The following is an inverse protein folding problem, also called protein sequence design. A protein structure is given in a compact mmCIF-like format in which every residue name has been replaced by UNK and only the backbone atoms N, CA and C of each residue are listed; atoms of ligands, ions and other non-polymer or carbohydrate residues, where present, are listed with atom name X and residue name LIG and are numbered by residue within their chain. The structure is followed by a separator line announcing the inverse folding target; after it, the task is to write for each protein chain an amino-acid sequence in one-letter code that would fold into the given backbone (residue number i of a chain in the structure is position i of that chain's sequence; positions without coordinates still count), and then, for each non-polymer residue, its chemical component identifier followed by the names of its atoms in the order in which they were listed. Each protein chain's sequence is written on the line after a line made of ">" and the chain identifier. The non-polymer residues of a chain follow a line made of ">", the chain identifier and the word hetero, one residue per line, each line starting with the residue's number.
data_IF_957014797449
#
_entry.id   IF_957014797449
#
_cell.length_a   1.000
_cell.length_b   1.000
_cell.length_c   1.000
_cell.angle_alpha   90.00
_cell.angle_beta   90.00
_cell.angle_gamma   90.00
#
_symmetry.space_group_name_H-M   'P 1'
#
loop_
_entity.id
_entity.type
_entity.pdbx_description
1 polymer ?
#
# COMPACT_ATOMS: atom_id res chain seq x y z
N UNK A 1 -11.51 0.19 -8.97
CA UNK A 1 -10.54 1.41 -8.09
C UNK A 1 -8.81 0.46 -8.31
N UNK A 2 -7.88 1.68 -8.90
CA UNK A 2 -6.84 1.20 -8.84
C UNK A 2 -6.18 0.91 -7.41
N UNK A 3 -5.64 0.03 -7.86
CA UNK A 3 -4.41 0.10 -6.56
C UNK A 3 -2.99 0.47 -6.59
N UNK A 4 -2.18 1.79 -6.19
CA UNK A 4 -1.19 2.48 -6.62
C UNK A 4 -0.23 2.62 -5.85
N UNK A 5 0.97 1.52 -5.35
CA UNK A 5 2.03 1.86 -4.95
C UNK A 5 2.95 2.32 -5.11
N UNK A 6 3.35 3.52 -4.49
CA UNK A 6 4.57 4.43 -4.85
C UNK A 6 5.52 4.83 -3.84
N UNK A 7 6.40 3.78 -4.42
CA UNK A 7 7.56 3.49 -3.01
C UNK A 7 9.06 4.21 -3.47
N UNK A 8 9.73 4.96 -2.29
CA UNK A 8 10.86 5.69 -2.85
C UNK A 8 11.82 4.56 -2.73
N UNK A 9 13.41 4.26 -3.46
CA UNK A 9 14.04 3.27 -3.67
C UNK A 9 14.06 2.20 -5.25
N UNK A 10 14.67 1.83 -5.12
CA UNK A 10 14.57 0.56 -5.97
C UNK A 10 14.87 -0.49 -5.48
N UNK A 11 14.01 -1.44 -5.78
CA UNK A 11 13.87 -3.06 -5.10
C UNK A 11 15.14 -3.67 -5.79
N UNK A 12 15.25 -3.24 -7.15
CA UNK A 12 15.98 -4.31 -8.00
C UNK A 12 16.02 -6.08 -7.89
N UNK A 13 16.86 -6.54 -7.74
CA UNK A 13 16.73 -7.96 -7.81
C UNK A 13 17.18 -8.42 -6.08
N UNK A 14 16.07 -8.86 -5.95
CA UNK A 14 15.99 -9.60 -4.03
C UNK A 14 15.19 -10.22 -4.12
N UNK A 15 14.80 -11.52 -2.51
CA UNK A 15 13.88 -11.28 -2.65
C UNK A 15 12.61 -10.54 -1.94
N UNK A 16 12.91 -9.96 -2.02
CA UNK A 16 11.58 -8.77 -1.83
C UNK A 16 11.00 -8.48 -2.99
N UNK A 17 11.64 -8.24 -3.89
CA UNK A 17 11.02 -7.92 -5.27
C UNK A 17 10.54 -9.66 -5.73
N UNK A 18 11.14 -10.15 -5.53
CA UNK A 18 10.53 -11.50 -6.18
C UNK A 18 8.90 -11.34 -5.31
N UNK A 19 8.64 -11.00 -3.67
CA UNK A 19 7.59 -11.51 -3.11
C UNK A 19 6.61 -10.31 -3.90
N UNK A 20 7.17 -9.46 -4.17
CA UNK A 20 6.30 -7.75 -4.48
C UNK A 20 5.52 -8.64 -6.00
N UNK A 21 6.38 -8.84 -6.77
CA UNK A 21 6.16 -9.62 -7.98
C UNK A 21 4.97 -10.66 -7.92
N UNK A 22 5.25 -11.75 -7.12
CA UNK A 22 4.36 -12.48 -6.90
C UNK A 22 3.14 -12.07 -6.14
N UNK A 23 2.97 -11.31 -5.73
CA UNK A 23 1.32 -10.76 -5.05
C UNK A 23 0.82 -9.65 -5.89
N UNK A 24 1.71 -8.68 -6.60
CA UNK A 24 1.08 -7.81 -7.53
C UNK A 24 0.34 -8.67 -8.85
N UNK A 25 0.78 -9.52 -8.96
CA UNK A 25 0.41 -10.46 -10.19
C UNK A 25 -0.67 -11.63 -9.78
N UNK A 26 -1.09 -11.64 -8.58
CA UNK A 26 -2.64 -12.20 -8.04
C UNK A 26 -3.52 -11.99 -8.10
N UNK A 27 -3.33 -9.74 -7.83
CA UNK A 27 -3.90 -9.00 -7.57
C UNK A 27 -5.10 -9.18 -9.02
N UNK A 28 -6.87 -9.14 -8.62
CA UNK A 28 -7.31 -9.14 -9.78
C UNK A 28 -8.08 -7.70 -10.12
N UNK A 29 -7.88 -6.65 -9.20
CA UNK A 29 -7.66 -5.45 -9.26
C UNK A 29 -6.82 -4.68 -10.05
N UNK A 30 -7.14 -3.40 -10.49
CA UNK A 30 -6.00 -2.76 -11.42
C UNK A 30 -4.59 -2.53 -10.91
N UNK A 31 -3.53 -2.51 -10.80
CA UNK A 31 -2.44 -1.87 -10.39
C UNK A 31 -1.38 -1.78 -10.64
N UNK A 32 -0.50 -1.06 -9.84
CA UNK A 32 0.25 -0.38 -10.57
C UNK A 32 1.70 -0.25 -9.45
N UNK A 33 2.45 0.13 -9.60
CA UNK A 33 3.61 0.12 -8.75
C UNK A 33 5.05 1.29 -9.78
N UNK A 34 4.35 2.67 -9.02
CA UNK A 34 6.19 3.69 -8.87
C UNK A 34 6.95 3.35 -8.50
N UNK A 35 8.36 3.53 -8.78
CA UNK A 35 9.29 3.46 -7.75
C UNK A 35 9.89 5.24 -8.47
N UNK A 36 9.96 5.72 -7.04
CA UNK A 36 10.57 7.31 -6.71
C UNK A 36 12.12 7.28 -6.41
N UNK A 37 13.28 7.91 -6.73
CA UNK A 37 14.10 8.20 -5.98
C UNK A 37 14.51 8.26 -4.39
N UNK A 38 15.42 7.73 -3.98
CA UNK A 38 15.35 8.29 -2.24
C UNK A 38 14.80 9.61 -1.85
N UNK A 39 15.32 10.42 -3.34
CA UNK A 39 14.85 12.06 -2.48
C UNK A 39 14.54 12.29 -4.04
N UNK A 40 13.03 13.32 -3.97
CA UNK A 40 13.00 14.33 -5.71
C UNK A 40 12.46 13.39 -5.93
N UNK A 41 12.41 13.86 -7.40
CA UNK A 41 11.71 12.82 -8.37
C UNK A 41 10.27 13.77 -8.62
N UNK A 42 9.55 13.07 -9.29
CA UNK A 42 8.27 13.51 -9.50
C UNK A 42 7.07 12.14 -9.16
N UNK A 43 6.41 13.03 -8.01
CA UNK A 43 5.50 11.95 -7.53
C UNK A 43 3.81 12.04 -8.81
N UNK A 44 3.87 11.04 -8.83
CA UNK A 44 2.21 11.08 -10.17
C UNK A 44 1.15 12.10 -9.35
N UNK A 45 0.75 13.16 -10.22
CA UNK A 45 0.09 13.47 -10.16
C UNK A 45 -1.64 12.78 -9.51
N UNK A 46 -2.50 13.76 -8.12
CA UNK A 46 -3.15 13.27 -7.58
C UNK A 46 -4.43 13.09 -8.76
N UNK A 47 -5.31 11.30 -8.75
CA UNK A 47 -5.97 10.80 -9.63
C UNK A 47 -7.38 11.92 -8.85
N UNK A 48 -8.30 11.89 -9.34
CA UNK A 48 -9.77 12.40 -9.22
C UNK A 48 -10.44 11.81 -7.92
N UNK A 49 -10.44 12.27 -7.46
CA UNK A 49 -11.26 10.70 -5.88
C UNK A 49 -10.35 9.98 -5.97
N UNK A 50 -8.95 10.36 -5.13
CA UNK A 50 -8.18 9.69 -4.75
C UNK A 50 -8.32 9.81 -3.27
N UNK A 51 -7.40 8.44 -2.38
CA UNK A 51 -7.23 8.23 -1.31
C UNK A 51 -5.82 8.15 -1.15
N UNK A 52 -4.99 8.41 -0.08
CA UNK A 52 -3.81 8.79 -0.12
C UNK A 52 -3.20 8.30 1.15
N UNK A 53 -2.72 6.96 1.35
CA UNK A 53 -2.14 6.05 2.71
C UNK A 53 -1.09 6.31 2.05
N UNK A 54 -0.38 6.89 3.51
CA UNK A 54 0.86 6.44 3.72
C UNK A 54 1.23 5.55 5.18
N UNK A 55 2.17 4.65 4.52
CA UNK A 55 2.42 3.55 5.56
C UNK A 55 3.65 4.36 6.72
N UNK A 56 3.29 4.61 7.63
CA UNK A 56 4.00 5.02 9.17
C UNK A 56 3.75 4.37 10.27
N UNK A 57 4.94 3.92 10.75
CA UNK A 57 5.27 3.55 12.14
C UNK A 57 4.41 3.89 13.03
N UNK A 58 3.72 5.37 13.24
CA UNK A 58 2.99 6.58 14.01
C UNK A 58 1.48 5.73 13.82
N UNK A 59 1.00 5.41 12.47
CA UNK A 59 -0.12 5.19 11.94
C UNK A 59 -1.33 4.05 12.27
N UNK A 60 -2.43 4.00 12.53
CA UNK A 60 -3.62 3.05 12.82
C UNK A 60 -2.90 2.08 12.11
N UNK A 61 -3.31 0.90 13.18
CA UNK A 61 -3.23 -0.65 12.73
C UNK A 61 -4.36 -1.27 12.29
N UNK A 62 -4.71 -1.85 11.17
CA UNK A 62 -5.61 -2.59 10.97
C UNK A 62 -5.54 -4.29 10.75
N UNK A 63 -6.40 -5.04 11.43
CA UNK A 63 -6.16 -6.53 10.67
C UNK A 63 -6.55 -6.58 9.20
N UNK A 64 -6.17 -7.48 8.93
CA UNK A 64 -7.01 -7.97 7.47
C UNK A 64 -8.28 -7.87 7.08
N UNK A 65 -9.36 -8.29 7.81
CA UNK A 65 -10.46 -7.77 7.69
C UNK A 65 -11.08 -6.40 7.54
N UNK A 66 -10.52 -5.85 8.28
CA UNK A 66 -10.79 -4.29 8.63
C UNK A 66 -10.10 -3.64 7.19
N UNK A 67 -9.02 -4.24 6.79
CA UNK A 67 -7.92 -3.30 5.86
C UNK A 67 -8.83 -3.82 4.40
N UNK A 68 -9.40 -4.60 4.06
CA UNK A 68 -10.70 -5.31 3.17
C UNK A 68 -11.42 -4.50 3.18
N UNK A 69 -12.26 -4.32 4.24
CA UNK A 69 -13.57 -3.38 4.52
C UNK A 69 -13.13 -2.57 4.13
N UNK A 70 -12.00 -1.35 4.50
CA UNK A 70 -11.61 0.00 4.32
C UNK A 70 -12.01 -0.07 2.73
N UNK A 71 -10.96 -1.12 2.34
CA UNK A 71 -10.86 -0.57 0.39
C UNK A 71 -12.26 -1.25 -0.38
N UNK A 72 -13.07 -1.67 0.28
CA UNK A 72 -14.52 -2.18 -0.21
C UNK A 72 -15.49 -1.19 -0.12
N UNK A 73 -15.00 -0.34 0.80
CA UNK A 73 -16.11 1.00 1.20
C UNK A 73 -15.21 1.96 0.21
N UNK A 74 -14.41 2.24 0.06
CA UNK A 74 -13.72 2.86 -1.25
C UNK A 74 -14.01 3.11 -2.42
N UNK A 75 -14.49 1.98 -2.84
CA UNK A 75 -14.30 1.35 -4.02
C UNK A 75 -16.09 1.72 -4.09
N UNK A 76 -16.65 1.39 -3.47
CA UNK A 76 -18.33 1.26 -3.24
C UNK A 76 -18.69 2.91 -3.36
N UNK A 77 -17.81 3.61 -2.67
CA UNK A 77 -17.80 5.08 -2.63
C UNK A 77 -17.65 5.75 -3.73
N UNK A 78 -16.86 5.42 -4.51
CA UNK A 78 -16.36 5.39 -6.27
C UNK A 78 -14.93 6.04 -5.88
N UNK A 79 -14.31 6.25 -5.18
CA UNK A 79 -12.84 6.09 -4.96
C UNK A 79 -12.10 5.82 -6.32
N UNK A 80 -11.44 6.62 -7.44
CA UNK A 80 -10.58 5.64 -8.17
C UNK A 80 -9.29 5.21 -8.42
N UNK A 81 -8.75 5.49 -7.19
CA UNK A 81 -7.79 5.55 -6.70
C UNK A 81 -6.91 5.26 -5.53
N UNK A 82 -7.01 4.24 -4.95
CA UNK A 82 -6.18 4.14 -3.49
C UNK A 82 -4.43 4.35 -3.83
N UNK A 83 -3.86 5.07 -2.98
CA UNK A 83 -2.80 5.09 -3.41
C UNK A 83 -1.92 5.21 -2.24
N UNK A 84 -0.96 3.70 -2.05
CA UNK A 84 -0.07 3.45 -0.86
C UNK A 84 1.34 4.13 -1.12
N UNK A 85 1.72 4.86 -0.19
CA UNK A 85 2.72 5.24 -0.34
C UNK A 85 3.81 5.14 0.77
N UNK A 86 5.17 4.48 0.50
CA UNK A 86 6.43 4.01 0.87
C UNK A 86 7.50 4.84 0.92
N UNK A 87 7.45 5.55 1.76
CA UNK A 87 9.06 6.54 2.46
C UNK A 87 10.01 6.16 2.24
N UNK A 88 11.11 7.13 2.32
CA UNK A 88 12.50 6.57 2.65
C UNK A 88 12.91 5.90 3.88
N UNK A 89 14.15 6.15 4.40
CA UNK A 89 14.26 5.49 5.76
C UNK A 89 14.23 6.92 6.61
N UNK A 90 14.04 8.07 6.43
CA UNK A 90 13.36 8.77 7.24
C UNK A 90 12.15 8.94 6.98
N UNK A 91 11.40 8.63 6.16
CA UNK A 91 9.92 8.76 6.58
C UNK A 91 9.18 10.29 5.90
N UNK A 92 8.10 10.16 6.62
CA UNK A 92 7.17 11.33 5.67
C UNK A 92 7.42 12.35 7.06
N UNK A 93 7.01 14.14 6.22
CA UNK A 93 7.32 14.95 7.25
C UNK A 93 5.50 15.01 7.82
N UNK A 94 5.51 16.38 8.51
CA UNK A 94 4.19 16.64 9.33
C UNK A 94 3.31 17.12 7.82
N UNK A 95 3.92 17.90 7.15
CA UNK A 95 2.75 18.23 6.09
C UNK A 95 2.65 16.76 5.46
N UNK A 96 3.04 16.28 4.71
CA UNK A 96 2.51 15.13 4.03
C UNK A 96 1.59 13.91 4.83
N UNK A 97 1.47 14.00 6.44
CA UNK A 97 1.05 13.02 7.52
C UNK A 97 -0.16 13.70 7.39
N UNK A 98 -0.19 14.94 7.48
CA UNK A 98 -1.61 15.95 7.99
C UNK A 98 -2.44 15.88 6.09
N UNK A 99 -1.61 15.76 5.29
CA UNK A 99 -2.71 15.86 3.62
C UNK A 99 -2.95 14.44 4.01
N UNK A 100 -2.64 13.71 4.54
CA UNK A 100 -2.95 11.87 3.91
C UNK A 100 -4.63 11.55 4.32
N UNK A 101 -5.20 10.73 3.68
CA UNK A 101 -6.56 10.44 4.55
C UNK A 101 -6.10 9.42 5.67
N UNK A 102 -4.63 8.56 4.96
CA UNK A 102 -4.98 7.60 6.72
C UNK A 102 -3.32 7.48 6.71
N UNK A 103 -3.02 7.17 7.70
CA UNK A 103 -1.56 6.75 8.24
C UNK A 103 -1.52 5.31 8.63
N UNK A 104 -0.72 4.58 8.10
CA UNK A 104 -1.39 3.12 7.92
C UNK A 104 0.09 2.44 8.56
N UNK A 105 -0.16 1.63 9.59
CA UNK A 105 1.10 0.92 10.32
C UNK A 105 1.20 -0.63 10.35
N UNK A 106 2.14 -1.27 9.68
CA UNK A 106 2.34 -2.66 10.55
C UNK A 106 2.67 -3.29 11.48
N UNK A 107 2.25 -2.03 12.58
CA UNK A 107 2.97 -2.29 14.04
C UNK A 107 3.61 -1.97 14.47
N UNK A 108 3.86 -1.07 15.67
CA UNK A 108 4.96 -0.46 16.48
C UNK A 108 6.91 -0.88 15.89
N UNK A 109 7.16 -1.81 15.16
CA UNK A 109 8.37 -2.29 15.24
C UNK A 109 8.67 -1.44 14.36
N UNK A 110 10.15 -1.17 13.96
CA UNK A 110 10.71 -0.69 12.71
C UNK A 110 10.58 -1.60 11.49
N UNK A 111 10.20 -1.73 10.10
CA UNK A 111 10.15 -2.47 8.99
C UNK A 111 11.53 -2.28 8.06
N UNK A 112 12.36 -2.53 7.81
CA UNK A 112 13.00 -2.57 6.32
C UNK A 112 11.86 -1.76 5.61
N UNK A 113 11.99 -0.93 4.47
CA UNK A 113 10.99 -0.27 3.52
C UNK A 113 11.16 -1.73 2.27
N UNK A 114 11.86 -2.07 2.17
CA UNK A 114 11.57 -2.99 1.01
C UNK A 114 10.88 -4.07 0.91
N UNK A 115 11.01 -4.55 2.82
CA UNK A 115 10.21 -5.88 3.33
C UNK A 115 8.48 -5.18 3.48
N UNK A 116 8.76 -3.65 4.10
CA UNK A 116 6.99 -3.01 3.87
C UNK A 116 6.33 -3.35 2.63
N UNK A 117 7.52 -3.30 1.80
CA UNK A 117 6.76 -3.27 0.16
C UNK A 117 6.02 -4.41 -0.03
N UNK A 118 6.75 -5.57 0.20
CA UNK A 118 6.48 -6.96 -0.01
C UNK A 118 4.83 -7.19 1.30
N UNK A 119 5.17 -6.95 2.20
CA UNK A 119 3.90 -7.05 3.25
C UNK A 119 2.91 -6.67 2.60
N UNK A 120 2.56 -5.12 2.25
CA UNK A 120 1.48 -4.09 1.35
C UNK A 120 1.23 -5.14 0.31
N UNK A 121 2.01 -5.30 -0.71
CA UNK A 121 1.90 -6.42 -1.83
C UNK A 121 0.98 -7.43 -1.54
N UNK A 122 1.38 -8.08 -0.46
CA UNK A 122 0.50 -9.43 0.35
C UNK A 122 -0.54 -9.40 0.87
N UNK A 123 -0.63 -7.87 1.64
CA UNK A 123 -1.63 -7.03 1.85
C UNK A 123 -2.99 -6.98 1.18
N UNK A 124 -2.20 -6.12 0.06
CA UNK A 124 -3.38 -5.76 -0.98
C UNK A 124 -4.22 -7.01 -1.51
N UNK A 125 -3.47 -8.27 -1.86
CA UNK A 125 -3.92 -9.60 -2.58
C UNK A 125 -4.61 -10.08 -1.69
N UNK A 126 -4.57 -10.27 -0.57
CA UNK A 126 -5.16 -10.77 0.62
C UNK A 126 -6.46 -9.91 0.71
N UNK A 127 -6.55 -8.57 0.96
CA UNK A 127 -7.74 -8.27 0.84
C UNK A 127 -8.39 -8.28 -0.46
N UNK A 128 -8.30 -7.85 -1.68
CA UNK A 128 -9.10 -8.00 -2.96
C UNK A 128 -9.49 -9.69 -3.05
N UNK A 129 -9.06 -10.54 -2.38
CA UNK A 129 -9.13 -12.07 -2.17
C UNK A 129 -9.90 -11.83 -1.17
N UNK A 130 -10.33 -11.40 -0.11
CA UNK A 130 -11.87 -11.24 0.87
C UNK A 130 -12.79 -10.98 0.33
N UNK A 131 -12.29 -9.69 -0.26
CA UNK A 131 -13.58 -9.04 -1.29
C UNK A 131 -14.46 -10.12 -2.30
N UNK A 132 -13.63 -10.73 -2.90
CA UNK A 132 -13.81 -11.63 -3.83
C UNK A 132 -14.85 -12.64 -3.44
N UNK A 133 -14.38 -13.15 -1.97
CA UNK A 133 -14.75 -14.37 -1.74
C UNK A 133 -14.17 -15.50 -2.01
N UNK A 134 -12.47 -15.11 -2.48
CA UNK A 134 -11.54 -16.50 -2.47
C UNK A 134 -11.08 -16.65 -1.05
N UNK A 135 -10.64 -18.11 -1.01
CA UNK A 135 -10.42 -18.72 0.16
C UNK A 135 -9.16 -18.84 0.77
N UNK A 136 -8.61 -17.52 -0.01
CA UNK A 136 -6.46 -17.21 0.38
C UNK A 136 -6.84 -16.73 2.06
N UNK A 137 -7.89 -15.99 2.56
CA UNK A 137 -6.93 -15.68 3.90
C UNK A 137 -7.94 -16.64 4.78
N UNK A 138 -7.49 -16.86 5.54
CA UNK A 138 -7.43 -17.77 7.12
C UNK A 138 -7.09 -17.06 8.57
N UNK A 139 -7.86 -16.83 9.02
CA UNK A 139 -7.86 -16.62 10.62
C UNK A 139 -7.36 -17.54 11.73
N UNK A 140 -6.76 -17.27 12.27
CA UNK A 140 -5.55 -18.75 13.38
C UNK A 140 -4.75 -18.68 12.78
#
# INVERSE_FOLDING_TARGET
>A
MLLHIVARGKIGRSPEAELVERYVKRIQWPTKLTELPDRGGKVPEPAAQQRTILLDETGRTLNSLEFADMLGGWRDDGVREARFMIGAADGFDDAQRAEADLLFSFGRATWPHMLARAMLAEQLYRATSILAGHPYHREG
#
